data_IF_486817706994
#
_entry.id   IF_486817706994
#
_cell.length_a   1.000
_cell.length_b   1.000
_cell.length_c   1.000
_cell.angle_alpha   90.00
_cell.angle_beta   90.00
_cell.angle_gamma   90.00
#
_symmetry.space_group_name_H-M   'P 1'
#
loop_
_entity.id
_entity.type
_entity.pdbx_description
1 polymer ?
#
# COMPACT_ATOMS: atom_id res chain seq x y z
N UNK A 1 -6.75 32.27 32.54
CA UNK A 1 -6.27 31.40 33.64
C UNK A 1 -5.21 30.97 32.02
N UNK A 2 -3.95 31.31 32.08
CA UNK A 2 -2.70 31.23 31.08
C UNK A 2 -2.54 29.69 30.92
N UNK A 3 -2.59 29.02 29.39
CA UNK A 3 -2.18 28.14 28.94
C UNK A 3 -0.74 27.37 29.85
N UNK A 4 -0.77 25.74 29.87
CA UNK A 4 0.50 25.93 30.34
C UNK A 4 1.21 24.61 29.35
N UNK A 5 2.46 24.72 29.14
CA UNK A 5 3.40 23.70 28.34
C UNK A 5 2.65 22.34 28.14
N UNK A 6 2.80 21.59 29.29
CA UNK A 6 2.21 20.49 29.51
C UNK A 6 0.71 20.05 28.82
N UNK A 7 -0.35 21.19 29.06
CA UNK A 7 -1.42 21.09 28.53
C UNK A 7 -1.34 20.98 26.90
N UNK A 8 -0.34 22.04 26.08
CA UNK A 8 -0.16 22.12 24.79
C UNK A 8 0.41 20.63 24.12
N UNK A 9 1.31 20.62 25.23
CA UNK A 9 2.16 19.10 24.40
C UNK A 9 0.69 17.89 24.82
N UNK A 10 -0.15 17.62 25.47
CA UNK A 10 -0.92 16.73 26.14
C UNK A 10 -1.96 16.89 24.66
N UNK A 11 -2.42 18.01 24.36
CA UNK A 11 -3.18 18.58 23.31
C UNK A 11 -2.67 18.21 21.99
N UNK A 12 -1.39 18.18 21.97
CA UNK A 12 -0.75 17.51 20.47
C UNK A 12 -0.29 16.62 20.58
N UNK A 13 -0.39 15.22 21.28
CA UNK A 13 -0.14 13.68 21.38
C UNK A 13 -1.56 13.48 20.34
N UNK A 14 -2.21 13.79 20.03
CA UNK A 14 -3.33 13.21 19.22
C UNK A 14 -3.23 13.43 17.96
N UNK A 15 -2.31 14.47 17.52
CA UNK A 15 -2.04 14.81 16.78
C UNK A 15 -0.91 14.08 15.65
N UNK A 16 -1.55 13.81 14.54
CA UNK A 16 -0.85 12.55 13.63
C UNK A 16 0.19 13.21 12.33
N UNK A 17 1.39 12.70 12.35
CA UNK A 17 1.73 13.03 11.14
C UNK A 17 0.93 12.41 10.33
N UNK A 18 0.77 13.37 9.14
CA UNK A 18 0.06 12.72 7.97
C UNK A 18 0.39 11.85 7.07
N UNK A 19 2.18 11.34 6.77
CA UNK A 19 2.58 10.67 6.28
C UNK A 19 2.80 8.93 7.34
N UNK A 20 2.70 9.12 8.37
CA UNK A 20 3.23 7.98 9.18
C UNK A 20 2.28 7.48 10.07
N UNK A 21 1.35 8.31 10.01
CA UNK A 21 -0.09 7.92 11.01
C UNK A 21 0.29 7.82 12.48
N UNK A 22 1.27 8.53 12.91
CA UNK A 22 2.11 8.35 14.36
C UNK A 22 1.60 9.75 14.92
N UNK A 23 1.51 9.66 16.21
CA UNK A 23 1.43 11.20 16.95
C UNK A 23 3.13 11.61 17.03
N UNK A 24 3.01 13.19 16.28
CA UNK A 24 4.12 14.05 16.27
C UNK A 24 4.92 14.40 17.31
N UNK A 25 4.54 14.18 18.72
CA UNK A 25 4.72 14.01 19.65
C UNK A 25 5.98 12.87 19.65
N UNK A 26 5.10 11.57 19.88
CA UNK A 26 5.74 10.05 20.31
C UNK A 26 7.30 10.04 19.19
N UNK A 27 7.09 10.29 17.76
CA UNK A 27 7.64 10.17 16.59
C UNK A 27 8.75 11.53 17.02
N UNK A 28 8.78 11.79 17.95
CA UNK A 28 9.77 13.04 17.87
C UNK A 28 9.76 14.17 16.96
N UNK A 29 8.89 14.43 16.14
CA UNK A 29 8.84 15.86 15.25
C UNK A 29 8.56 16.77 16.59
N UNK A 30 7.50 16.98 17.64
CA UNK A 30 7.34 18.31 18.20
C UNK A 30 9.13 18.59 19.17
N UNK A 31 9.09 19.67 18.74
CA UNK A 31 10.50 20.20 19.06
C UNK A 31 10.77 20.98 20.43
N UNK A 32 9.90 22.05 20.24
CA UNK A 32 10.02 22.88 21.12
C UNK A 32 8.34 23.52 21.44
N UNK A 33 7.90 24.06 22.48
CA UNK A 33 6.59 24.61 22.75
C UNK A 33 7.43 26.46 23.76
N UNK A 34 7.12 27.51 23.11
CA UNK A 34 7.25 28.28 24.19
C UNK A 34 5.73 29.41 24.09
N UNK A 35 5.57 29.78 25.20
CA UNK A 35 4.34 30.06 25.57
C UNK A 35 4.72 31.51 26.21
N UNK A 36 4.05 33.15 25.21
CA UNK A 36 4.25 34.11 25.21
C UNK A 36 2.97 35.17 25.60
N UNK A 37 2.57 35.86 26.54
CA UNK A 37 1.01 36.35 26.58
C UNK A 37 0.24 35.84 25.43
N UNK A 38 -0.06 34.81 25.40
CA UNK A 38 -1.10 33.52 24.61
C UNK A 38 -0.70 33.64 23.87
N UNK A 39 0.21 33.44 23.31
CA UNK A 39 0.78 33.41 21.90
C UNK A 39 1.66 32.08 22.10
N UNK A 40 1.14 30.89 21.43
CA UNK A 40 1.76 29.61 21.45
C UNK A 40 2.64 29.27 20.34
N UNK A 41 4.31 29.67 20.34
CA UNK A 41 5.32 29.23 19.15
C UNK A 41 5.55 27.65 19.09
N UNK A 42 5.57 26.86 18.59
CA UNK A 42 5.42 25.48 18.31
C UNK A 42 6.55 25.14 16.79
N UNK A 43 7.96 24.40 17.67
CA UNK A 43 8.94 24.58 16.47
C UNK A 43 8.94 22.84 16.33
N UNK A 44 8.62 22.49 14.95
CA UNK A 44 8.09 21.19 14.67
C UNK A 44 9.24 20.47 13.44
N UNK A 45 9.92 19.68 13.71
CA UNK A 45 11.01 18.70 12.79
C UNK A 45 9.84 17.88 11.96
N UNK A 46 9.90 18.18 10.60
CA UNK A 46 9.66 17.24 9.30
C UNK A 46 10.64 16.16 8.94
N UNK A 47 10.13 15.05 8.65
CA UNK A 47 11.23 14.25 8.25
C UNK A 47 11.68 14.29 7.33
N UNK A 48 11.55 14.65 6.02
CA UNK A 48 11.49 15.60 5.00
C UNK A 48 11.51 16.81 4.41
N UNK A 49 12.45 17.17 3.67
CA UNK A 49 12.24 19.16 3.34
C UNK A 49 11.74 18.73 2.14
N UNK A 50 10.65 19.79 2.31
CA UNK A 50 9.49 19.79 1.12
C UNK A 50 7.95 19.20 1.00
N UNK A 51 8.29 18.64 1.80
CA UNK A 51 6.88 17.63 2.16
C UNK A 51 5.36 18.61 2.25
N UNK A 52 5.19 18.44 1.15
CA UNK A 52 3.48 19.08 0.43
C UNK A 52 2.16 19.80 2.30
N UNK A 53 2.46 18.47 2.60
CA UNK A 53 1.85 18.28 4.08
C UNK A 53 1.84 18.96 5.09
N UNK A 54 2.93 20.17 5.00
CA UNK A 54 2.95 21.33 5.91
C UNK A 54 2.10 21.55 6.32
N UNK A 55 1.22 22.38 5.30
CA UNK A 55 0.19 22.84 5.38
C UNK A 55 -0.83 21.88 6.56
N UNK A 56 -1.26 20.41 6.17
CA UNK A 56 -1.95 19.90 6.92
C UNK A 56 -1.53 19.54 8.25
N UNK A 57 -0.15 19.52 8.37
CA UNK A 57 0.57 19.76 9.67
C UNK A 57 0.11 20.75 10.92
N UNK A 58 0.25 21.84 9.73
CA UNK A 58 -0.25 22.98 10.23
C UNK A 58 -1.56 23.46 10.73
N UNK A 59 -3.02 22.71 9.95
CA UNK A 59 -4.14 22.70 10.44
C UNK A 59 -4.28 21.84 11.46
N UNK A 60 -4.25 20.80 11.59
CA UNK A 60 -3.77 19.80 12.54
C UNK A 60 -3.78 20.34 14.39
N UNK A 61 -2.05 21.17 13.65
CA UNK A 61 -2.01 21.53 15.24
C UNK A 61 -2.85 22.49 15.79
N UNK A 62 -2.96 23.60 14.68
CA UNK A 62 -3.58 25.09 14.91
C UNK A 62 -5.26 24.41 15.66
N UNK A 63 -5.73 23.33 15.03
CA UNK A 63 -7.12 22.94 15.65
C UNK A 63 -7.23 22.20 16.85
N UNK A 64 -5.55 21.54 17.33
CA UNK A 64 -5.44 21.05 18.79
C UNK A 64 -5.00 21.86 19.28
N UNK A 65 -4.73 22.80 19.20
CA UNK A 65 -3.52 23.79 20.39
C UNK A 65 -4.66 25.02 20.24
N UNK A 66 -5.51 25.64 19.32
CA UNK A 66 -6.43 27.27 19.57
C UNK A 66 -7.50 26.63 20.45
N UNK A 67 -8.37 25.97 20.83
CA UNK A 67 -9.53 25.33 22.01
C UNK A 67 -8.48 25.90 23.16
N UNK A 68 -7.75 25.60 23.26
CA UNK A 68 -6.81 25.97 24.73
C UNK A 68 -7.14 27.18 25.56
N UNK A 69 -7.74 27.30 26.85
CA UNK A 69 -7.57 28.39 27.60
C UNK A 69 -6.71 29.11 27.86
N UNK A 70 -6.50 30.52 27.23
CA UNK A 70 -5.63 31.54 27.26
C UNK A 70 -4.36 31.29 26.18
N UNK A 71 -5.37 30.78 24.93
CA UNK A 71 -4.04 30.55 23.54
C UNK A 71 -5.05 32.36 23.12
N UNK A 72 -4.49 32.83 22.95
CA UNK A 72 -4.74 34.01 21.56
C UNK A 72 -4.25 33.59 20.10
N UNK A 73 -2.89 33.33 19.95
CA UNK A 73 -2.82 32.56 18.27
C UNK A 73 -1.46 31.67 18.34
N UNK A 74 -1.19 30.65 17.28
CA UNK A 74 -0.17 29.62 17.69
C UNK A 74 0.40 30.18 15.82
N UNK A 75 1.81 30.18 16.00
CA UNK A 75 2.75 30.14 15.58
C UNK A 75 3.25 29.04 15.11
N UNK A 76 3.90 28.87 14.28
CA UNK A 76 4.75 27.51 13.84
C UNK A 76 5.66 27.62 13.13
N UNK A 77 6.87 27.01 13.26
CA UNK A 77 8.03 26.80 12.78
C UNK A 77 8.69 25.67 12.21
N UNK A 78 8.94 25.43 11.29
CA UNK A 78 9.81 23.91 10.66
C UNK A 78 11.03 23.81 10.10
N UNK A 79 11.40 22.68 10.41
CA UNK A 79 12.94 22.48 10.77
C UNK A 79 12.63 21.07 10.36
N UNK A 80 13.82 20.58 9.62
CA UNK A 80 14.02 19.08 9.29
C UNK A 80 15.04 18.35 9.88
N UNK A 81 14.89 17.38 10.26
CA UNK A 81 15.39 16.30 10.88
C UNK A 81 16.51 16.15 10.59
N UNK A 82 17.10 15.28 11.13
CA UNK A 82 19.03 15.07 10.53
C UNK A 82 18.65 13.62 10.55
N UNK A 83 20.32 13.15 10.05
CA UNK A 83 20.18 11.51 9.50
C UNK A 83 20.24 10.60 10.49
N UNK A 84 21.20 11.28 11.89
CA UNK A 84 20.78 10.54 13.18
C UNK A 84 19.43 10.25 13.45
N UNK A 85 18.26 11.52 13.50
CA UNK A 85 17.44 11.43 14.28
C UNK A 85 16.43 10.52 13.32
N UNK A 86 16.33 10.71 11.58
CA UNK A 86 15.58 9.92 10.61
C UNK A 86 16.41 8.05 11.14
N UNK A 87 17.25 7.93 11.08
CA UNK A 87 18.39 6.53 11.92
C UNK A 87 17.32 6.18 13.01
N UNK A 88 16.98 6.69 14.00
CA UNK A 88 16.28 7.09 15.62
C UNK A 88 14.55 6.49 14.93
N UNK A 89 14.44 7.12 13.97
CA UNK A 89 12.86 7.02 14.19
C UNK A 89 12.53 5.91 13.07
N UNK A 90 13.70 5.37 11.82
CA UNK A 90 13.05 4.01 11.25
C UNK A 90 13.43 2.77 12.62
N UNK A 91 14.45 2.94 13.52
CA UNK A 91 14.31 1.92 14.34
C UNK A 91 12.93 1.88 15.59
N UNK A 92 12.74 2.91 15.50
CA UNK A 92 11.14 2.65 16.34
C UNK A 92 9.85 2.64 15.36
N UNK A 93 10.13 2.62 14.30
CA UNK A 93 9.06 2.04 13.27
C UNK A 93 9.24 0.62 12.30
N UNK A 94 10.19 0.29 12.14
CA UNK A 94 10.98 -0.74 11.61
C UNK A 94 11.81 -2.13 12.35
N UNK A 95 12.35 -1.42 13.85
CA UNK A 95 13.01 -1.93 14.84
C UNK A 95 14.16 -2.12 14.58
N UNK A 96 15.03 -2.48 15.09
CA UNK A 96 16.53 -2.53 14.91
C UNK A 96 16.98 -3.64 13.76
N UNK A 97 17.84 -3.03 12.33
CA UNK A 97 18.08 -4.28 11.29
C UNK A 97 19.25 -5.01 11.99
N UNK A 98 19.63 -4.70 13.23
CA UNK A 98 20.85 -5.86 13.63
C UNK A 98 20.62 -6.59 14.52
N UNK A 99 19.22 -7.06 14.83
CA UNK A 99 18.38 -7.89 15.74
C UNK A 99 17.87 -8.84 14.43
N UNK A 100 17.92 -8.98 13.18
CA UNK A 100 17.59 -9.60 12.15
C UNK A 100 18.80 -10.35 11.04
N UNK A 101 20.29 -9.25 11.34
CA UNK A 101 21.19 -9.51 10.67
C UNK A 101 22.00 -10.86 11.06
N UNK A 102 22.21 -11.77 10.54
CA UNK A 102 22.86 -13.01 10.03
C UNK A 102 24.34 -12.37 10.21
N UNK A 103 25.05 -13.17 11.03
CA UNK A 103 26.63 -12.85 10.91
C UNK A 103 27.89 -12.97 9.75
N UNK A 104 26.92 -11.68 8.55
CA UNK A 104 28.02 -12.03 7.34
C UNK A 104 27.88 -10.60 6.73
N UNK A 105 29.32 -10.44 6.87
CA UNK A 105 30.11 -9.27 5.91
C UNK A 105 29.57 -9.29 4.49
N UNK A 106 28.73 -8.96 3.61
CA UNK A 106 28.72 -8.78 2.24
C UNK A 106 28.21 -7.51 2.03
N UNK A 107 28.59 -6.89 0.95
CA UNK A 107 28.09 -5.49 0.50
C UNK A 107 26.60 -5.23 -0.09
N UNK A 108 26.10 -4.52 0.40
CA UNK A 108 24.94 -3.85 -0.37
C UNK A 108 23.72 -4.78 -0.36
N UNK A 109 22.55 -4.32 0.67
CA UNK A 109 21.39 -4.27 0.47
C UNK A 109 20.44 -5.65 0.37
N UNK A 110 19.48 -5.85 1.66
CA UNK A 110 18.49 -6.72 1.74
C UNK A 110 18.79 -8.77 2.14
N UNK A 111 19.93 -8.73 1.46
CA UNK A 111 19.97 -10.27 1.78
C UNK A 111 20.14 -10.21 3.96
N UNK A 112 18.92 -10.62 4.06
CA UNK A 112 19.17 -11.22 5.60
C UNK A 112 17.83 -10.65 6.18
N UNK A 113 16.84 -9.28 5.96
CA UNK A 113 15.63 -8.95 6.59
C UNK A 113 14.07 -9.91 6.47
N UNK A 114 14.49 -10.40 7.41
CA UNK A 114 12.79 -11.25 7.51
C UNK A 114 11.82 -10.54 7.05
N UNK A 115 11.29 -10.79 5.77
CA UNK A 115 9.61 -10.52 5.26
C UNK A 115 8.86 -10.75 6.55
N UNK A 116 8.35 -9.18 7.05
CA UNK A 116 6.91 -9.26 8.24
C UNK A 116 5.84 -10.05 8.01
N UNK A 117 5.80 -10.24 6.82
CA UNK A 117 4.55 -10.78 6.39
C UNK A 117 4.31 -12.51 6.01
N UNK A 118 5.68 -12.64 6.30
CA UNK A 118 6.11 -13.98 6.35
C UNK A 118 6.14 -14.54 7.97
N UNK A 119 5.90 -13.60 8.89
CA UNK A 119 5.96 -13.99 9.92
C UNK A 119 4.36 -15.15 10.81
N UNK A 120 4.36 -16.12 11.22
CA UNK A 120 3.45 -16.71 11.57
C UNK A 120 2.19 -15.69 12.34
N UNK A 121 2.99 -15.14 13.58
CA UNK A 121 2.20 -13.87 14.06
C UNK A 121 1.86 -12.45 13.67
N UNK A 122 2.16 -12.08 12.26
CA UNK A 122 1.57 -11.21 12.04
C UNK A 122 0.13 -11.38 11.07
N UNK A 123 -0.53 -10.52 11.44
CA UNK A 123 -2.28 -10.38 11.05
C UNK A 123 -2.57 -10.18 9.95
N UNK A 124 -1.13 -9.41 9.07
CA UNK A 124 -2.32 -9.35 7.09
C UNK A 124 -2.18 -10.49 6.41
N UNK A 125 -3.41 -10.23 6.20
CA UNK A 125 -4.02 -11.22 5.22
C UNK A 125 -3.57 -10.99 3.53
N UNK A 126 -2.61 -11.47 2.68
CA UNK A 126 -1.76 -10.93 1.92
C UNK A 126 -3.24 -11.65 0.69
N UNK A 127 -3.65 -10.67 -0.21
CA UNK A 127 -4.76 -10.96 -1.44
C UNK A 127 -3.96 -11.10 -2.75
N UNK A 128 -3.70 -11.76 -3.24
CA UNK A 128 -3.11 -12.05 -4.78
C UNK A 128 -4.00 -12.01 -5.62
N UNK A 129 -4.39 -10.97 -6.32
CA UNK A 129 -4.87 -10.93 -7.75
C UNK A 129 -4.57 -11.16 -8.55
N UNK A 130 -4.82 -12.35 -9.26
CA UNK A 130 -3.91 -13.01 -10.44
C UNK A 130 -5.20 -13.23 -11.68
N UNK A 131 -4.14 -12.99 -12.86
CA UNK A 131 -5.14 -13.31 -14.14
C UNK A 131 -4.67 -14.21 -14.96
N UNK A 132 -5.41 -14.75 -15.74
CA UNK A 132 -4.49 -15.63 -16.93
C UNK A 132 -3.99 -14.87 -18.00
N UNK A 133 -4.80 -13.64 -18.22
CA UNK A 133 -4.59 -12.99 -19.37
C UNK A 133 -4.77 -11.07 -19.24
N UNK A 134 -3.78 -10.78 -19.66
CA UNK A 134 -4.01 -9.37 -20.19
C UNK A 134 -4.89 -8.78 -20.40
N UNK A 135 -5.54 -7.82 -19.82
CA UNK A 135 -6.59 -6.96 -20.18
C UNK A 135 -8.15 -7.63 -19.75
N UNK A 136 -8.06 -8.32 -18.77
CA UNK A 136 -9.33 -8.78 -17.97
C UNK A 136 -9.35 -7.88 -16.74
N UNK A 137 -8.60 -6.41 -17.12
CA UNK A 137 -9.09 -5.57 -15.75
C UNK A 137 -8.87 -6.05 -14.71
N UNK A 138 -7.99 -7.17 -14.19
CA UNK A 138 -7.05 -7.16 -12.81
C UNK A 138 -6.77 -6.34 -12.11
N UNK A 139 -6.03 -5.57 -12.36
CA UNK A 139 -5.56 -3.83 -11.73
C UNK A 139 -6.61 -3.02 -11.41
N UNK A 140 -7.53 -3.21 -12.11
CA UNK A 140 -9.14 -2.22 -12.08
C UNK A 140 -9.61 -2.95 -10.87
N UNK A 141 -9.51 -4.40 -10.89
CA UNK A 141 -10.32 -4.88 -9.77
C UNK A 141 -9.45 -4.85 -8.26
N UNK A 142 -8.32 -4.92 -8.40
CA UNK A 142 -7.55 -4.93 -7.31
C UNK A 142 -7.74 -3.13 -6.53
N UNK A 143 -7.92 -2.43 -7.19
CA UNK A 143 -7.52 -0.98 -6.96
C UNK A 143 -8.88 -0.78 -6.38
N UNK A 144 -10.20 -0.89 -6.90
CA UNK A 144 -11.31 -1.05 -5.90
C UNK A 144 -11.65 -1.84 -4.86
N UNK A 145 -10.97 -3.09 -5.05
CA UNK A 145 -10.71 -3.69 -4.00
C UNK A 145 -10.44 -3.37 -2.81
N UNK A 146 -9.50 -2.75 -3.18
CA UNK A 146 -8.32 -1.79 -2.15
C UNK A 146 -8.84 -0.44 -1.55
N UNK A 147 -9.49 0.04 -2.25
CA UNK A 147 -10.44 1.39 -2.01
C UNK A 147 -11.74 0.90 -1.27
N UNK A 148 -12.31 -0.12 -1.57
CA UNK A 148 -13.57 -0.77 -0.77
C UNK A 148 -13.06 -0.90 0.44
N UNK A 149 -12.40 -2.12 1.20
CA UNK A 149 -11.72 -2.00 1.90
C UNK A 149 -11.19 -0.94 2.62
N UNK A 150 -11.06 -0.05 2.49
CA UNK A 150 -10.42 1.36 3.08
C UNK A 150 -11.31 1.71 3.56
N UNK A 151 -12.33 1.81 2.60
CA UNK A 151 -13.94 2.86 3.05
C UNK A 151 -14.64 2.15 4.04
N UNK A 152 -14.16 0.73 4.11
CA UNK A 152 -15.01 -0.01 5.50
C UNK A 152 -14.00 -0.01 6.97
N UNK A 153 -12.73 1.00 6.66
CA UNK A 153 -12.23 1.08 7.87
C UNK A 153 -10.69 0.29 8.35
N UNK A 154 -11.01 -0.63 6.92
CA UNK A 154 -9.69 -1.05 6.99
C UNK A 154 -7.90 -0.57 6.90
N UNK A 155 -7.61 -1.15 7.36
CA UNK A 155 -6.26 -0.71 6.57
C UNK A 155 -5.70 -1.37 5.52
N UNK A 156 -5.28 -0.92 4.76
CA UNK A 156 -5.17 -1.22 3.12
C UNK A 156 -3.81 -1.07 2.17
N UNK A 157 -2.94 -1.77 2.16
CA UNK A 157 -1.76 -1.95 1.37
C UNK A 157 -1.66 -2.50 -0.05
N UNK A 158 -1.18 -2.05 -1.33
CA UNK A 158 -1.16 -2.28 -2.80
C UNK A 158 -0.43 -2.17 -2.80
N UNK A 159 0.74 -3.57 -3.08
CA UNK A 159 1.76 -4.25 -4.06
C UNK A 159 1.55 -3.84 -5.37
N UNK A 160 1.89 -3.39 -6.29
CA UNK A 160 1.60 -3.75 -7.96
C UNK A 160 2.89 -3.97 -8.01
N UNK A 161 2.95 -5.40 -8.67
CA UNK A 161 3.61 -6.64 -9.13
C UNK A 161 3.68 -6.85 -10.79
N UNK A 162 2.75 -6.01 -11.15
CA UNK A 162 2.60 -6.15 -12.76
C UNK A 162 3.54 -5.41 -13.65
N UNK A 163 5.00 -5.37 -13.84
CA UNK A 163 5.70 -4.75 -13.58
C UNK A 163 6.15 -4.12 -15.31
N UNK A 164 5.18 -4.63 -16.38
CA UNK A 164 4.81 -4.78 -17.81
C UNK A 164 3.86 -3.91 -17.77
N UNK A 165 2.65 -3.64 -16.78
CA UNK A 165 1.38 -3.45 -17.39
C UNK A 165 1.36 -2.33 -15.38
N UNK A 166 1.99 -1.89 -15.18
CA UNK A 166 1.88 -0.97 -13.87
C UNK A 166 0.85 0.23 -14.06
N UNK A 167 -0.25 -0.09 -13.07
CA UNK A 167 -1.34 1.06 -13.40
C UNK A 167 -1.86 1.49 -12.05
N UNK A 168 -1.68 0.33 -11.29
CA UNK A 168 -2.40 0.72 -9.60
C UNK A 168 -1.77 2.70 -9.67
N UNK A 169 -1.03 2.77 -9.47
CA UNK A 169 -0.66 4.42 -9.40
C UNK A 169 -1.51 5.53 -9.74
N UNK A 170 -1.29 5.18 -11.17
CA UNK A 170 -2.03 6.23 -12.23
C UNK A 170 -4.09 5.86 -11.78
N UNK A 171 -4.27 4.61 -11.64
CA UNK A 171 -5.81 4.35 -11.01
C UNK A 171 -5.98 4.76 -9.99
N UNK A 172 -5.08 5.19 -8.96
CA UNK A 172 -5.14 5.77 -7.73
C UNK A 172 -5.91 7.14 -7.67
N UNK A 173 -5.06 7.21 -8.91
CA UNK A 173 -4.30 9.06 -9.32
C UNK A 173 -3.76 9.58 -7.92
N UNK A 174 -3.08 8.09 -7.89
CA UNK A 174 -1.57 9.14 -7.00
C UNK A 174 -0.75 10.00 -7.71
N UNK A 175 -0.72 11.06 -6.94
CA UNK A 175 0.03 12.32 -7.30
C UNK A 175 1.51 12.79 -6.64
N UNK A 176 1.69 11.71 -5.64
CA UNK A 176 3.13 12.08 -4.81
C UNK A 176 3.66 10.42 -5.22
N UNK A 177 5.34 10.72 -5.68
CA UNK A 177 5.91 9.88 -5.40
C UNK A 177 6.08 9.23 -3.63
N UNK A 178 6.41 7.72 -4.35
CA UNK A 178 6.98 7.16 -2.72
C UNK A 178 8.45 7.88 -2.40
N UNK A 179 8.11 8.72 -0.91
CA UNK A 179 9.76 8.96 -0.04
C UNK A 179 10.51 7.95 0.73
N UNK A 180 11.40 8.12 0.58
CA UNK A 180 12.83 7.56 0.89
C UNK A 180 13.22 8.26 2.44
N UNK A 181 13.38 7.25 3.73
CA UNK A 181 13.42 7.84 4.40
C UNK A 181 14.56 7.08 5.18
N UNK A 182 16.16 7.84 5.11
CA UNK A 182 17.04 6.82 5.18
C UNK A 182 16.94 5.56 4.51
N UNK A 183 16.88 4.03 4.93
CA UNK A 183 16.66 2.95 4.16
C UNK A 183 14.89 2.57 4.04
N UNK A 184 14.32 3.60 5.12
CA UNK A 184 12.69 3.00 4.72
C UNK A 184 12.20 4.09 3.65
N UNK A 185 11.02 3.29 3.40
CA UNK A 185 10.25 3.67 1.78
C UNK A 185 8.80 3.96 2.62
N UNK A 186 8.81 5.17 2.24
CA UNK A 186 7.29 5.62 2.45
C UNK A 186 6.53 5.85 1.57
N UNK A 187 5.39 4.13 1.50
CA UNK A 187 4.49 4.60 0.11
C UNK A 187 3.64 5.28 -0.30
N UNK A 188 2.73 5.89 -1.65
CA UNK A 188 1.87 6.76 -1.81
C UNK A 188 0.80 6.42 -1.22
N UNK A 189 -0.23 7.51 -0.90
CA UNK A 189 -1.45 7.01 -0.12
C UNK A 189 -2.61 8.26 -1.11
N UNK A 190 -3.27 7.29 -1.33
CA UNK A 190 -4.60 7.99 -1.88
C UNK A 190 -5.98 6.72 -1.33
N UNK A 191 -7.11 7.51 -1.21
CA UNK A 191 -8.07 6.87 -0.76
C UNK A 191 -8.38 5.76 0.38
N UNK A 192 -7.23 6.24 1.31
CA UNK A 192 -7.06 5.01 2.54
C UNK A 192 -6.50 4.39 1.99
N UNK A 193 -5.49 4.02 0.66
CA UNK A 193 -5.09 3.34 0.26
C UNK A 193 -3.36 3.16 0.41
N UNK A 194 -2.45 2.48 0.68
CA UNK A 194 -1.00 2.64 0.82
C UNK A 194 -0.50 1.95 -0.56
N UNK A 195 0.32 2.27 -1.84
CA UNK A 195 0.32 2.14 -2.63
C UNK A 195 1.49 1.88 -2.78
N UNK A 196 2.85 0.91 -3.49
CA UNK A 196 3.62 0.76 -4.13
C UNK A 196 4.24 -0.08 -5.39
N UNK A 197 4.50 0.53 -6.16
CA UNK A 197 4.54 -0.18 -7.66
C UNK A 197 5.94 -0.01 -8.02
N UNK A 198 6.98 -0.78 -8.95
CA UNK A 198 7.46 -0.68 -9.64
C UNK A 198 7.62 0.72 -10.48
N UNK A 199 6.55 1.12 -11.19
CA UNK A 199 5.90 2.11 -12.03
C UNK A 199 6.46 3.43 -11.58
N UNK A 200 7.01 4.07 -10.32
CA UNK A 200 7.68 5.18 -9.51
C UNK A 200 9.00 4.70 -9.99
N UNK A 201 9.76 4.14 -10.00
CA UNK A 201 10.95 4.06 -10.20
C UNK A 201 11.24 3.41 -11.79
N UNK A 202 10.57 3.89 -12.62
CA UNK A 202 10.89 3.34 -13.98
C UNK A 202 10.35 5.14 -14.66
N UNK A 203 11.26 5.52 -15.29
CA UNK A 203 11.44 6.88 -15.48
C UNK A 203 10.27 6.76 -16.72
N UNK A 204 9.10 7.82 -16.93
CA UNK A 204 8.38 7.83 -17.89
C UNK A 204 8.87 7.51 -19.25
N UNK A 205 7.78 7.07 -20.10
CA UNK A 205 8.58 6.86 -21.52
C UNK A 205 9.36 5.59 -21.92
N UNK A 206 10.45 4.86 -20.33
CA UNK A 206 11.17 3.83 -20.61
C UNK A 206 10.70 3.00 -20.69
N UNK A 207 10.94 1.47 -21.69
CA UNK A 207 10.70 0.67 -21.46
C UNK A 207 11.32 -0.73 -20.41
N UNK A 208 10.64 -1.07 -19.12
CA UNK A 208 11.29 -1.90 -18.19
C UNK A 208 12.11 -3.16 -18.82
N UNK A 209 13.42 -2.80 -18.31
CA UNK A 209 14.93 -3.65 -18.67
C UNK A 209 14.99 -4.30 -17.37
N UNK A 210 14.20 -5.13 -17.02
CA UNK A 210 14.62 -5.81 -15.92
C UNK A 210 14.59 -7.36 -16.04
N UNK A 211 15.92 -8.12 -15.26
CA UNK A 211 15.87 -9.31 -15.49
C UNK A 211 15.08 -10.25 -14.28
N UNK A 212 14.73 -11.34 -14.31
CA UNK A 212 14.51 -11.90 -13.24
C UNK A 212 14.64 -12.19 -11.98
N UNK A 213 16.03 -12.00 -11.26
CA UNK A 213 16.63 -11.62 -10.45
C UNK A 213 16.57 -10.07 -9.37
N UNK A 214 16.53 -9.26 -10.36
CA UNK A 214 16.44 -7.73 -10.63
C UNK A 214 14.60 -7.77 -9.61
N UNK A 215 13.74 -8.34 -10.33
CA UNK A 215 12.18 -8.38 -9.86
C UNK A 215 12.08 -9.00 -8.64
N UNK A 216 12.89 -10.41 -8.51
CA UNK A 216 12.79 -11.15 -7.29
C UNK A 216 12.83 -10.23 -5.91
N UNK A 217 14.71 -9.09 -6.60
CA UNK A 217 15.26 -8.20 -5.01
C UNK A 217 14.39 -7.14 -4.78
N UNK A 218 14.06 -6.45 -6.37
CA UNK A 218 12.58 -5.38 -5.54
C UNK A 218 11.39 -6.06 -5.42
N UNK A 219 10.94 -6.87 -4.81
CA UNK A 219 9.64 -7.60 -4.65
C UNK A 219 10.14 -7.72 -3.25
N UNK A 220 11.26 -8.61 -2.80
CA UNK A 220 11.60 -8.75 -1.27
C UNK A 220 11.81 -7.34 -0.98
N UNK A 221 12.44 -6.30 -1.53
CA UNK A 221 12.70 -4.87 -1.00
C UNK A 221 11.42 -4.43 -0.67
N UNK A 222 10.25 -4.43 -1.55
CA UNK A 222 8.88 -3.87 -1.11
C UNK A 222 8.27 -4.35 0.03
N UNK A 223 8.78 -5.43 0.28
CA UNK A 223 8.09 -6.22 1.26
C UNK A 223 8.90 -6.35 2.55
N UNK A 224 9.94 -5.43 2.37
CA UNK A 224 10.80 -5.11 3.79
C UNK A 224 11.30 -3.98 4.22
N UNK A 225 11.47 -3.10 3.29
CA UNK A 225 12.19 -2.08 2.97
C UNK A 225 10.79 -0.86 3.62
N UNK A 226 9.48 -1.31 3.08
CA UNK A 226 8.33 -0.46 2.67
C UNK A 226 8.06 -0.02 3.72
N UNK A 227 7.50 0.96 4.71
CA UNK A 227 6.88 1.21 5.94
C UNK A 227 5.29 0.82 5.36
N UNK A 228 4.34 -0.12 5.94
CA UNK A 228 3.60 -1.06 5.52
C UNK A 228 2.24 -0.58 6.99
N UNK A 229 3.19 -0.17 8.41
CA UNK A 229 2.43 -0.31 9.49
C UNK A 229 1.58 -1.25 10.12
N UNK A 230 1.79 -2.69 9.50
CA UNK A 230 0.94 -3.87 9.18
C UNK A 230 -0.47 -3.56 8.95
N UNK A 231 -1.00 -3.67 8.06
CA UNK A 231 -2.40 -3.17 6.82
C UNK A 231 -3.30 -4.39 7.56
N UNK A 232 -4.39 -4.34 7.44
CA UNK A 232 -5.25 -5.58 7.52
C UNK A 232 -5.54 -6.54 6.21
N UNK A 233 -5.12 -5.70 5.05
CA UNK A 233 -4.72 -6.14 3.52
C UNK A 233 -4.19 -5.70 3.51
N UNK A 234 -2.79 -6.84 2.53
CA UNK A 234 -2.22 -6.25 1.59
C UNK A 234 -2.35 -6.93 0.14
N UNK A 235 -2.61 -5.94 -0.39
CA UNK A 235 -3.27 -6.59 -1.83
C UNK A 235 -2.32 -6.89 -2.90
N UNK A 236 -2.19 -7.85 -3.78
CA UNK A 236 -0.86 -7.96 -4.76
C UNK A 236 -1.16 -7.64 -6.03
N UNK A 237 -0.76 -7.20 -6.96
CA UNK A 237 -1.61 -7.07 -8.20
C UNK A 237 -1.04 -8.57 -8.99
N UNK A 238 -0.69 -9.18 -8.91
CA UNK A 238 0.36 -10.08 -9.80
C UNK A 238 0.29 -9.78 -11.04
N UNK A 239 0.97 -9.81 -11.85
CA UNK A 239 1.44 -10.39 -13.62
C UNK A 239 0.83 -11.02 -13.87
N UNK A 240 0.53 -10.77 -15.00
CA UNK A 240 -0.38 -11.62 -16.21
C UNK A 240 0.35 -13.54 -16.10
N UNK A 241 -0.20 -14.13 -16.16
CA UNK A 241 0.62 -15.84 -16.32
C UNK A 241 1.21 -16.56 -14.87
N UNK A 242 1.90 -17.58 -15.58
CA UNK A 242 2.56 -18.39 -14.34
C UNK A 242 3.84 -18.34 -14.10
N UNK A 243 4.77 -17.53 -14.25
CA UNK A 243 6.03 -16.82 -14.55
C UNK A 243 6.79 -17.03 -12.83
N UNK A 244 8.20 -16.71 -12.65
CA UNK A 244 8.78 -16.69 -11.51
C UNK A 244 8.37 -15.94 -10.21
N UNK A 245 7.37 -14.93 -11.04
CA UNK A 245 6.99 -14.12 -9.83
C UNK A 245 6.56 -14.31 -8.57
N UNK A 246 5.17 -15.58 -9.34
CA UNK A 246 4.46 -16.12 -8.45
C UNK A 246 5.28 -17.13 -7.26
N UNK A 247 5.69 -17.60 -7.90
CA UNK A 247 6.84 -18.70 -6.86
C UNK A 247 7.60 -17.88 -6.12
N UNK A 248 8.14 -16.57 -6.20
CA UNK A 248 8.60 -15.84 -5.40
C UNK A 248 7.91 -15.21 -4.28
N UNK A 249 6.35 -14.62 -5.15
CA UNK A 249 5.20 -14.15 -3.93
C UNK A 249 5.24 -15.19 -3.03
N UNK A 250 5.12 -17.17 -2.73
CA UNK A 250 4.66 -17.87 -2.91
C UNK A 250 5.50 -18.13 -1.57
N UNK A 251 6.86 -17.72 -1.54
CA UNK A 251 7.91 -17.99 -0.41
C UNK A 251 7.80 -17.12 0.62
N UNK A 252 7.90 -15.62 -0.17
CA UNK A 252 7.45 -14.33 0.75
C UNK A 252 6.32 -14.18 1.46
N UNK A 253 5.27 -14.77 1.11
CA UNK A 253 3.92 -14.92 1.33
C UNK A 253 3.24 -15.96 1.80
N UNK A 254 3.55 -17.05 2.32
CA UNK A 254 2.93 -18.43 2.63
C UNK A 254 1.67 -18.47 2.96
N UNK A 255 0.85 -17.36 3.64
CA UNK A 255 -0.37 -16.88 3.92
C UNK A 255 -1.30 -16.18 2.91
N UNK A 256 -0.87 -16.43 1.56
CA UNK A 256 -1.42 -15.47 0.60
C UNK A 256 -2.42 -16.76 0.12
N UNK A 257 -3.72 -15.73 -0.12
CA UNK A 257 -4.91 -15.55 -1.09
C UNK A 257 -4.96 -15.82 -1.97
N UNK A 258 -5.01 -16.96 -3.18
CA UNK A 258 -5.32 -16.22 -4.34
C UNK A 258 -6.72 -16.10 -5.20
N UNK A 259 -7.07 -15.08 -5.26
CA UNK A 259 -8.07 -14.69 -6.23
C UNK A 259 -7.97 -14.24 -7.84
N UNK A 260 -8.82 -14.96 -8.54
CA UNK A 260 -8.31 -15.08 -9.95
C UNK A 260 -9.92 -14.52 -10.61
N UNK A 261 -9.33 -13.16 -11.81
CA UNK A 261 -9.72 -12.43 -12.08
C UNK A 261 -9.84 -12.82 -13.81
N UNK A 262 -11.57 -12.93 -13.77
CA UNK A 262 -11.55 -13.36 -15.65
C UNK A 262 -12.73 -12.38 -16.24
N UNK A 263 -13.07 -12.80 -17.63
CA UNK A 263 -14.13 -12.39 -18.75
C UNK A 263 -14.90 -13.65 -18.66
N UNK A 264 -16.10 -13.42 -19.00
CA UNK A 264 -17.35 -14.61 -19.64
C UNK A 264 -16.79 -14.84 -20.97
N UNK A 265 -15.88 -14.40 -21.41
CA UNK A 265 -15.12 -15.40 -22.64
C UNK A 265 -14.28 -16.64 -22.43
N UNK A 266 -14.90 -17.46 -23.34
CA UNK A 266 -13.74 -19.02 -22.97
C UNK A 266 -12.78 -18.87 -23.48
N UNK A 267 -11.52 -17.94 -23.67
CA UNK A 267 -10.61 -17.45 -24.20
C UNK A 267 -9.65 -17.26 -22.44
N UNK A 268 -10.25 -16.20 -22.00
CA UNK A 268 -10.04 -15.48 -20.84
C UNK A 268 -9.60 -17.02 -19.70
N UNK A 269 -11.14 -17.93 -19.53
CA UNK A 269 -11.42 -19.00 -18.44
C UNK A 269 -10.31 -20.09 -18.81
N UNK A 270 -9.71 -19.63 -19.82
CA UNK A 270 -8.77 -20.79 -20.71
C UNK A 270 -7.49 -21.08 -19.61
N UNK A 271 -6.83 -19.45 -19.70
CA UNK A 271 -5.57 -18.81 -19.00
C UNK A 271 -5.96 -18.89 -17.92
N UNK A 272 -7.13 -18.33 -17.63
CA UNK A 272 -7.02 -18.31 -15.78
C UNK A 272 -6.89 -19.19 -14.91
N UNK A 273 -7.48 -20.90 -15.49
CA UNK A 273 -7.08 -22.14 -15.18
C UNK A 273 -5.67 -22.52 -14.97
N UNK A 274 -5.13 -21.79 -15.84
CA UNK A 274 -3.23 -22.21 -16.12
C UNK A 274 -3.12 -21.30 -14.78
N UNK A 275 -3.50 -19.88 -14.43
CA UNK A 275 -2.90 -19.34 -12.87
C UNK A 275 -3.67 -20.30 -12.15
N UNK A 276 -5.16 -20.48 -11.96
CA UNK A 276 -5.36 -20.94 -10.85
C UNK A 276 -4.63 -22.23 -10.76
N UNK A 277 -4.32 -23.21 -11.20
CA UNK A 277 -3.14 -24.34 -11.02
C UNK A 277 -2.04 -23.88 -10.65
N UNK A 278 -1.59 -22.94 -10.96
CA UNK A 278 -0.28 -22.99 -10.72
C UNK A 278 0.22 -22.57 -9.27
N UNK A 279 -1.00 -21.43 -9.04
CA UNK A 279 -1.04 -20.74 -7.71
C UNK A 279 -1.47 -22.12 -6.39
N UNK A 280 -2.67 -23.48 -6.97
CA UNK A 280 -2.27 -24.61 -6.05
C UNK A 280 -0.63 -25.26 -6.29
N UNK A 281 -0.18 -25.31 -7.31
CA UNK A 281 1.43 -26.18 -7.16
C UNK A 281 2.21 -25.66 -6.44
N UNK A 282 2.50 -23.92 -6.05
CA UNK A 282 3.01 -23.09 -5.01
C UNK A 282 2.35 -23.49 -4.08
N UNK A 283 1.16 -24.01 -3.46
CA UNK A 283 1.05 -24.38 -1.92
C UNK A 283 0.13 -23.18 -1.88
N UNK A 284 -0.39 -21.93 -3.01
CA UNK A 284 -0.94 -21.13 -2.30
C UNK A 284 -2.81 -21.23 -2.80
N UNK A 285 -3.64 -21.37 -1.94
CA UNK A 285 -5.16 -21.60 -2.05
C UNK A 285 -5.66 -20.69 -2.90
N UNK A 286 -6.40 -21.10 -3.46
CA UNK A 286 -7.32 -20.27 -4.92
C UNK A 286 -8.67 -20.09 -3.75
N UNK A 287 -9.23 -18.68 -3.56
CA UNK A 287 -10.16 -18.31 -2.52
C UNK A 287 -11.60 -18.45 -3.47
N UNK A 288 -11.60 -17.46 -4.42
CA UNK A 288 -12.61 -17.14 -5.42
C UNK A 288 -12.10 -16.65 -6.79
N UNK A 289 -13.28 -16.60 -7.71
CA UNK A 289 -13.33 -16.26 -9.09
C UNK A 289 -13.91 -14.45 -9.03
N UNK A 290 -13.44 -13.83 -9.87
CA UNK A 290 -14.05 -12.67 -9.95
C UNK A 290 -14.31 -12.58 -11.54
N UNK A 291 -15.66 -12.60 -12.04
CA UNK A 291 -16.03 -12.02 -13.15
C UNK A 291 -16.11 -10.55 -13.47
N UNK A 292 -15.42 -10.24 -14.47
CA UNK A 292 -15.07 -9.09 -14.96
C UNK A 292 -15.79 -8.48 -16.16
N UNK A 293 -16.40 -7.47 -16.39
CA UNK A 293 -16.82 -7.16 -17.56
C UNK A 293 -18.09 -8.25 -18.12
N UNK A 294 -18.57 -8.61 -17.27
CA UNK A 294 -20.04 -9.63 -17.19
C UNK A 294 -21.23 -9.01 -17.92
N UNK A 295 -21.07 -7.63 -17.51
CA UNK A 295 -22.96 -7.33 -18.53
C UNK A 295 -22.31 -5.63 -18.70
N UNK A 296 -22.87 -4.88 -19.91
CA UNK A 296 -22.88 -3.37 -20.02
C UNK A 296 -24.39 -2.90 -19.75
N UNK A 297 -24.39 -1.90 -19.00
CA UNK A 297 -26.22 -1.32 -19.11
C UNK A 297 -26.15 -0.27 -20.06
N UNK A 298 -27.02 -0.29 -21.11
CA UNK A 298 -27.17 0.58 -21.92
C UNK A 298 -28.29 1.85 -21.81
N UNK A 299 -27.54 3.10 -22.27
CA UNK A 299 -28.94 4.05 -21.91
C UNK A 299 -30.20 3.79 -21.91
N UNK A 300 -30.97 2.69 -22.65
CA UNK A 300 -31.89 2.58 -22.45
C UNK A 300 -32.57 1.66 -20.92
N UNK A 301 -31.42 1.80 -20.21
CA UNK A 301 -31.64 0.60 -19.07
C UNK A 301 -31.35 -0.76 -19.31
N UNK A 302 -30.96 -1.20 -20.33
CA UNK A 302 -31.11 -2.75 -20.45
C UNK A 302 -29.55 -3.56 -20.49
N UNK A 303 -29.76 -4.75 -19.71
CA UNK A 303 -28.42 -5.41 -20.01
C UNK A 303 -27.59 -6.35 -21.23
N UNK A 304 -26.71 -6.00 -21.26
CA UNK A 304 -26.22 -6.61 -22.63
C UNK A 304 -24.86 -7.54 -22.46
N UNK A 305 -24.66 -8.69 -23.24
CA UNK A 305 -23.66 -9.75 -22.44
C UNK A 305 -23.05 -9.57 -23.33
N UNK A 306 -22.11 -8.67 -23.77
CA UNK A 306 -21.37 -8.17 -24.78
C UNK A 306 -20.27 -9.25 -24.94
N UNK A 307 -19.69 -9.55 -24.22
CA UNK A 307 -18.62 -10.70 -23.75
C UNK A 307 -19.11 -12.08 -23.93
N UNK A 308 -20.33 -12.02 -23.86
CA UNK A 308 -20.87 -13.44 -23.36
C UNK A 308 -21.43 -13.72 -21.39
N UNK A 309 -21.71 -14.86 -21.08
CA UNK A 309 -22.36 -14.62 -19.92
C UNK A 309 -21.52 -16.27 -19.48
N UNK A 310 -21.83 -16.41 -18.10
CA UNK A 310 -21.18 -17.47 -17.31
C UNK A 310 -19.88 -18.14 -16.95
N UNK A 311 -19.12 -17.58 -18.02
CA UNK A 311 -18.07 -17.82 -17.37
C UNK A 311 -17.16 -18.01 -16.69
N UNK A 312 -17.30 -17.21 -15.97
CA UNK A 312 -16.90 -17.12 -14.00
C UNK A 312 -17.48 -18.45 -13.38
N UNK A 313 -19.04 -18.22 -13.97
CA UNK A 313 -19.27 -19.79 -12.97
C UNK A 313 -18.96 -20.94 -12.95
N UNK A 314 -18.82 -20.96 -14.47
CA UNK A 314 -17.95 -22.61 -15.06
C UNK A 314 -16.22 -22.73 -14.48
N UNK A 315 -15.52 -21.75 -14.75
CA UNK A 315 -14.55 -21.73 -13.86
C UNK A 315 -14.80 -21.90 -12.35
N UNK A 316 -15.51 -21.52 -11.71
CA UNK A 316 -15.62 -21.48 -10.22
C UNK A 316 -15.90 -22.96 -9.58
N UNK A 317 -17.08 -23.51 -10.45
CA UNK A 317 -17.30 -24.86 -10.33
C UNK A 317 -16.52 -25.81 -10.86
N UNK A 318 -15.25 -25.89 -12.00
CA UNK A 318 -14.47 -26.45 -12.24
C UNK A 318 -13.22 -26.39 -11.03
N UNK A 319 -12.77 -25.42 -10.61
CA UNK A 319 -11.98 -25.21 -9.36
C UNK A 319 -12.43 -25.85 -7.97
N UNK A 320 -13.55 -26.14 -8.41
CA UNK A 320 -14.16 -26.08 -6.84
C UNK A 320 -14.39 -25.00 -6.07
N UNK A 321 -14.27 -23.74 -6.34
CA UNK A 321 -14.38 -22.54 -5.58
C UNK A 321 -15.59 -21.98 -6.09
N UNK A 322 -15.70 -20.49 -5.05
CA UNK A 322 -16.84 -19.63 -4.96
C UNK A 322 -16.67 -18.44 -6.00
N UNK A 323 -17.70 -18.12 -6.92
CA UNK A 323 -17.76 -17.26 -7.92
C UNK A 323 -18.33 -15.73 -7.04
N UNK A 324 -17.32 -15.25 -6.65
CA UNK A 324 -17.28 -14.06 -5.60
C UNK A 324 -18.62 -12.83 -6.07
N UNK A 325 -18.24 -12.99 -7.09
CA UNK A 325 -18.79 -11.47 -7.91
C UNK A 325 -18.65 -11.31 -9.03
N UNK A 326 -20.06 -10.61 -9.44
CA UNK A 326 -19.73 -10.47 -11.26
C UNK A 326 -19.37 -8.70 -11.56
N UNK A 327 -19.18 -8.05 -11.91
CA UNK A 327 -18.88 -6.79 -12.20
C UNK A 327 -19.16 -6.02 -13.56
N UNK A 328 -19.89 -5.25 -13.77
CA UNK A 328 -20.26 -4.51 -14.92
C UNK A 328 -19.07 -3.97 -15.75
N UNK A 329 -19.18 -4.05 -16.89
CA UNK A 329 -18.41 -2.88 -17.98
C UNK A 329 -19.61 -1.60 -18.20
N UNK A 330 -18.26 -1.06 -17.15
CA UNK A 330 -18.79 0.46 -17.24
C UNK A 330 -18.11 1.36 -18.12
N UNK A 331 -18.40 2.42 -18.89
CA UNK A 331 -18.19 3.27 -19.06
C UNK A 331 -16.86 3.94 -18.27
N UNK A 332 -15.79 4.33 -18.88
CA UNK A 332 -14.77 5.68 -18.43
C UNK A 332 -15.08 6.98 -18.44
#
# INVERSE_FOLDING_TARGET
>A
MSVTHEQVVEALRPVEDPELHRSIVDIGMLRDVQINDGVVSILIALTIAGCPLRNEITNRVKNAVTPLPGVASVALEFTVMTDEERGELRTKLHGDPSATAGQGQAHGHAEGRAIPFANPDNKTRPLLISSGKGGVGKSSVTTNLAVALAAQGHSVGVLDADIYGYSIPRMLGANADPVAIDRMLLPSESYGVRCISIGYFVPEGQAVVWRGPMLHKALEQFLTDVYWDEPDFLLIDMPPGTGDIALSLSQYLPKGEVYVVTTPQQAAQKVARLSAAMAVKVGLPVKGIIENMSWFTGDDGKRYELFGSGGGQELATELAVPLLGQLPFVQA
#
